data_IF_771137446894
#
_entry.id   IF_771137446894
#
_cell.length_a   1.000
_cell.length_b   1.000
_cell.length_c   1.000
_cell.angle_alpha   90.00
_cell.angle_beta   90.00
_cell.angle_gamma   90.00
#
_symmetry.space_group_name_H-M   'P 1'
#
loop_
_entity.id
_entity.type
_entity.pdbx_description
1 polymer ?
#
# COMPACT_ATOMS: atom_id res chain seq x y z
N UNK A 1 -2.39 3.15 -9.85
CA UNK A 1 -1.71 2.61 -8.69
C UNK A 1 -0.72 1.52 -9.75
N UNK A 2 0.34 1.45 -9.08
CA UNK A 2 1.67 0.62 -9.02
C UNK A 2 1.80 -0.61 -7.79
N UNK A 3 2.50 -1.77 -8.45
CA UNK A 3 2.69 -3.01 -6.99
C UNK A 3 3.40 -2.35 -5.86
N UNK A 4 3.70 -3.15 -5.03
CA UNK A 4 4.38 -3.28 -3.65
C UNK A 4 5.85 -3.99 -4.48
N UNK A 5 6.69 -3.08 -4.61
CA UNK A 5 7.73 -3.47 -5.57
C UNK A 5 9.23 -3.32 -4.07
N UNK A 6 10.02 -3.53 -3.23
CA UNK A 6 11.04 -3.63 -2.73
C UNK A 6 10.55 -2.92 -1.10
N UNK A 7 9.01 -3.00 -0.87
CA UNK A 7 8.78 -2.52 0.44
C UNK A 7 7.62 -1.35 0.03
N UNK A 8 7.72 -0.88 -0.95
CA UNK A 8 7.41 0.52 -1.34
C UNK A 8 6.41 0.80 -2.63
N UNK A 9 5.12 0.71 -2.36
CA UNK A 9 4.08 0.62 -3.64
C UNK A 9 3.20 2.34 -3.54
N UNK A 10 1.61 2.59 -4.77
CA UNK A 10 1.41 3.52 -4.74
C UNK A 10 -0.45 2.81 -5.03
N UNK A 11 -1.11 3.16 -4.20
CA UNK A 11 -2.78 3.24 -4.09
C UNK A 11 -3.38 4.43 -4.32
N UNK A 12 -4.68 4.10 -5.16
CA UNK A 12 -5.29 5.35 -5.22
C UNK A 12 -6.16 5.66 -4.16
N UNK A 13 -6.64 6.40 -3.49
CA UNK A 13 -7.92 6.30 -2.89
C UNK A 13 -8.83 7.77 -3.36
N UNK A 14 -9.87 7.24 -3.57
CA UNK A 14 -10.81 7.98 -4.22
C UNK A 14 -9.70 8.77 -5.42
N UNK A 15 -9.51 10.15 -5.59
CA UNK A 15 -8.93 10.81 -6.23
C UNK A 15 -7.68 11.10 -6.10
N UNK A 16 -7.06 10.79 -4.96
CA UNK A 16 -5.65 10.52 -4.45
C UNK A 16 -5.34 9.84 -4.34
N UNK A 17 -3.91 10.47 -4.94
CA UNK A 17 -2.62 8.43 -5.23
C UNK A 17 -1.61 9.01 -3.70
N UNK A 18 -1.50 7.80 -3.03
CA UNK A 18 -0.97 7.37 -1.87
C UNK A 18 -0.04 6.63 -1.65
N UNK A 19 1.37 7.32 -1.20
CA UNK A 19 2.60 5.81 -1.13
C UNK A 19 2.15 5.59 -0.10
N UNK A 20 2.15 4.02 -0.38
CA UNK A 20 2.55 2.92 0.73
C UNK A 20 3.57 2.33 0.59
N UNK A 21 4.11 1.92 2.35
CA UNK A 21 5.03 0.69 2.38
C UNK A 21 4.78 0.01 3.15
N UNK A 22 5.48 -1.60 2.56
CA UNK A 22 4.32 -2.90 3.50
C UNK A 22 5.54 -3.88 2.71
N UNK A 23 5.33 -4.94 2.72
CA UNK A 23 5.58 -6.29 1.97
C UNK A 23 5.34 -6.00 0.83
N UNK A 24 6.52 -7.19 -0.02
CA UNK A 24 6.47 -6.84 -1.52
C UNK A 24 4.87 -7.79 -1.98
N UNK A 25 4.25 -6.64 -2.24
CA UNK A 25 2.80 -7.76 -2.96
C UNK A 25 2.18 -7.15 -4.44
N UNK A 26 1.50 -8.36 -5.26
CA UNK A 26 1.77 -7.44 -6.66
C UNK A 26 0.15 -6.76 -6.81
N UNK A 27 0.52 -6.63 -7.84
CA UNK A 27 -0.80 -5.20 -8.05
C UNK A 27 -1.94 -6.03 -7.77
N UNK A 28 -3.00 -5.23 -7.49
CA UNK A 28 -4.40 -6.16 -6.79
C UNK A 28 -4.49 -7.04 -5.38
N UNK A 29 -3.56 -7.25 -5.05
CA UNK A 29 -3.83 -8.16 -3.64
C UNK A 29 -4.48 -7.05 -2.93
N UNK A 30 -5.04 -7.96 -1.43
CA UNK A 30 -5.95 -6.86 -0.18
C UNK A 30 -4.44 -6.49 0.46
N UNK A 31 -4.29 -5.58 0.64
CA UNK A 31 -3.58 -4.81 1.88
C UNK A 31 -4.48 -4.31 3.21
N UNK A 32 -4.29 -4.11 4.33
CA UNK A 32 -4.66 -4.01 5.78
C UNK A 32 -4.12 -2.59 5.89
N UNK A 33 -4.18 -1.30 5.92
CA UNK A 33 -3.75 -0.35 6.28
C UNK A 33 -3.53 -0.22 8.28
N UNK A 34 -2.29 -0.40 8.50
CA UNK A 34 -1.87 -0.22 10.19
C UNK A 34 -1.41 0.30 10.68
N UNK A 35 -0.95 2.05 10.24
CA UNK A 35 -0.68 3.08 10.01
C UNK A 35 -0.43 4.13 9.00
N UNK A 36 -0.07 5.54 9.43
CA UNK A 36 0.22 6.32 8.79
C UNK A 36 1.28 7.21 9.51
N UNK A 37 1.55 6.94 8.33
CA UNK A 37 3.21 8.65 8.41
C UNK A 37 3.10 9.43 7.49
N UNK A 38 2.91 10.58 7.68
CA UNK A 38 2.30 11.60 7.05
C UNK A 38 1.46 11.53 5.59
N UNK A 39 2.29 11.16 4.76
CA UNK A 39 1.69 10.67 3.27
C UNK A 39 2.42 9.46 3.08
N UNK A 40 2.78 8.60 3.50
CA UNK A 40 2.81 7.45 3.20
C UNK A 40 2.11 6.32 4.44
N UNK A 41 1.77 5.36 3.72
CA UNK A 41 0.45 4.84 4.19
C UNK A 41 1.36 3.53 4.73
N UNK A 42 1.65 3.25 6.11
CA UNK A 42 1.87 1.67 6.63
C UNK A 42 0.95 0.65 6.37
N UNK A 43 0.90 -0.48 5.51
CA UNK A 43 0.23 -1.47 4.84
C UNK A 43 0.63 -2.95 5.34
N UNK A 44 -0.11 -3.98 5.65
CA UNK A 44 0.73 -5.02 6.03
C UNK A 44 -0.40 -6.20 4.81
N UNK A 45 -0.17 -7.64 4.84
CA UNK A 45 -0.98 -8.25 3.57
C UNK A 45 -2.14 -8.44 4.11
N UNK A 46 -3.26 -8.21 3.98
CA UNK A 46 -4.58 -8.67 4.30
C UNK A 46 -4.39 -10.46 4.06
N UNK A 47 -4.25 -11.13 4.73
CA UNK A 47 -4.38 -12.69 4.77
C UNK A 47 -5.84 -12.38 4.65
N UNK A 48 -6.55 -13.29 4.14
CA UNK A 48 -8.63 -14.03 4.24
C UNK A 48 -8.54 -14.67 5.10
#
# INVERSE_FOLDING_TARGET
PRAIVGGLGELRVEDASWRVSGPDLPRGALVRVTGQDGALLHVEPATP
#
